data_IF_212542375627
#
_entry.id   IF_212542375627
#
_cell.length_a   1.000
_cell.length_b   1.000
_cell.length_c   1.000
_cell.angle_alpha   90.00
_cell.angle_beta   90.00
_cell.angle_gamma   90.00
#
_symmetry.space_group_name_H-M   'P 1'
#
loop_
_entity.id
_entity.type
_entity.pdbx_description
1 polymer ?
#
# COMPACT_ATOMS: atom_id res chain seq x y z
N UNK A 1 3.72 11.86 -10.85
CA UNK A 1 5.05 11.48 -10.13
C UNK A 1 4.45 10.50 -8.99
N UNK A 2 5.46 10.57 -8.30
CA UNK A 2 5.13 9.27 -7.27
C UNK A 2 4.27 10.02 -6.09
N UNK A 3 4.44 11.44 -6.05
CA UNK A 3 3.47 12.11 -5.18
C UNK A 3 2.08 11.76 -5.53
N UNK A 4 1.61 11.95 -6.22
CA UNK A 4 0.07 11.58 -6.62
C UNK A 4 -0.06 10.53 -6.78
N UNK A 5 0.57 9.41 -6.80
CA UNK A 5 0.38 8.12 -6.53
C UNK A 5 -0.03 8.10 -5.03
N UNK A 6 0.61 8.54 -4.56
CA UNK A 6 0.58 7.95 -3.20
C UNK A 6 -0.65 9.09 -2.20
N UNK A 7 -1.06 10.30 -2.80
CA UNK A 7 -2.16 10.83 -3.06
C UNK A 7 -3.27 10.38 -2.91
N UNK A 8 -3.69 9.33 -3.94
CA UNK A 8 -4.62 8.60 -4.75
C UNK A 8 -4.77 7.44 -3.68
N UNK A 9 -3.38 6.70 -2.91
CA UNK A 9 -3.80 6.06 -2.51
C UNK A 9 -4.24 6.19 -0.68
N UNK A 10 -3.99 7.33 -0.54
CA UNK A 10 -4.24 7.57 1.02
C UNK A 10 -5.57 8.01 0.67
N UNK A 11 -5.86 9.00 -0.27
CA UNK A 11 -7.41 9.31 -0.40
C UNK A 11 -8.44 7.94 -0.28
N UNK A 12 -7.76 7.27 -0.78
CA UNK A 12 -8.94 5.88 -0.45
C UNK A 12 -8.73 5.44 0.62
N UNK A 13 -7.89 5.41 1.05
CA UNK A 13 -7.70 4.80 2.64
C UNK A 13 -8.72 5.55 3.11
N UNK A 14 -8.63 7.53 3.81
CA UNK A 14 -9.73 7.95 4.30
C UNK A 14 -10.97 8.12 3.86
N UNK A 15 -11.49 7.58 2.97
CA UNK A 15 -13.10 7.26 2.08
C UNK A 15 -13.11 5.69 3.01
N UNK A 16 -12.41 5.07 3.27
CA UNK A 16 -12.76 3.28 3.65
C UNK A 16 -12.59 2.47 2.22
N UNK A 17 -12.04 2.90 0.83
CA UNK A 17 -12.14 2.19 0.33
C UNK A 17 -10.79 1.79 -0.14
N UNK A 18 -10.57 0.48 -0.96
CA UNK A 18 -9.37 -0.06 -1.81
C UNK A 18 -8.74 0.31 -2.51
N UNK A 19 -7.49 1.14 -2.31
CA UNK A 19 -7.02 1.54 -3.64
C UNK A 19 -7.02 0.88 -4.78
N UNK A 20 -6.67 -0.35 -4.80
CA UNK A 20 -6.12 -1.37 -5.78
C UNK A 20 -7.33 -2.78 -5.81
N UNK A 21 -7.25 -2.92 -7.32
CA UNK A 21 -8.50 -4.01 -7.23
C UNK A 21 -7.85 -5.50 -7.01
N UNK A 22 -8.49 -6.65 -7.33
CA UNK A 22 -8.10 -7.80 -6.58
C UNK A 22 -6.96 -8.20 -7.62
N UNK A 23 -7.28 -7.89 -8.97
CA UNK A 23 -6.28 -8.27 -10.23
C UNK A 23 -5.14 -7.02 -9.49
N UNK A 24 -4.76 -6.27 -9.34
CA UNK A 24 -3.75 -5.30 -8.64
C UNK A 24 -3.37 -6.08 -7.59
N UNK A 25 -3.76 -6.41 -6.65
CA UNK A 25 -3.03 -6.83 -5.42
C UNK A 25 -2.53 -8.20 -5.94
N UNK A 26 -3.27 -8.81 -6.81
CA UNK A 26 -2.42 -10.29 -7.54
C UNK A 26 -1.00 -9.77 -7.56
N UNK A 27 -0.87 -9.01 -8.61
CA UNK A 27 0.29 -8.75 -9.34
C UNK A 27 1.38 -7.88 -7.88
N UNK A 28 0.70 -6.88 -6.99
CA UNK A 28 1.88 -6.74 -6.28
C UNK A 28 2.34 -7.28 -5.17
N UNK A 29 1.33 -9.26 -4.92
CA UNK A 29 1.87 -9.77 -4.25
C UNK A 29 3.10 -10.63 -5.06
N UNK A 30 3.00 -10.97 -6.56
CA UNK A 30 3.77 -11.36 -7.16
C UNK A 30 4.75 -10.85 -7.20
N UNK A 31 4.91 -9.25 -7.25
CA UNK A 31 6.51 -8.13 -7.31
C UNK A 31 6.86 -8.53 -6.13
N UNK A 32 6.32 -8.71 -4.89
CA UNK A 32 6.99 -8.82 -3.60
C UNK A 32 7.67 -9.81 -3.57
N UNK A 33 6.86 -11.27 -3.72
CA UNK A 33 7.84 -12.09 -3.97
C UNK A 33 9.54 -12.09 -5.03
N UNK A 34 9.19 -11.55 -6.27
CA UNK A 34 10.22 -11.49 -6.92
C UNK A 34 11.34 -10.36 -6.38
N UNK A 35 11.15 -9.54 -5.74
CA UNK A 35 11.84 -8.94 -4.92
C UNK A 35 12.59 -8.88 -3.65
N UNK A 36 11.80 -10.17 -2.95
CA UNK A 36 12.43 -10.63 -1.79
C UNK A 36 11.91 -9.75 -0.78
N UNK A 37 10.04 -8.80 -1.00
CA UNK A 37 9.90 -7.42 -0.55
C UNK A 37 8.38 -8.09 1.13
N UNK A 38 9.07 -8.23 2.24
CA UNK A 38 8.50 -8.89 3.30
C UNK A 38 7.71 -8.18 4.30
N UNK A 39 8.08 -6.57 3.64
CA UNK A 39 7.45 -6.15 4.81
C UNK A 39 5.76 -5.95 5.07
N UNK A 40 4.99 -5.37 5.79
CA UNK A 40 3.59 -5.75 5.91
C UNK A 40 3.17 -4.41 6.75
N UNK A 41 2.15 -4.57 6.63
CA UNK A 41 1.31 -2.98 7.99
C UNK A 41 1.54 -3.21 9.08
N UNK A 42 2.03 -4.63 9.46
CA UNK A 42 2.57 -4.58 10.87
C UNK A 42 4.06 -4.16 10.93
N UNK A 43 4.67 -3.78 9.78
CA UNK A 43 6.15 -3.23 9.63
C UNK A 43 6.28 -1.56 9.91
N UNK A 44 4.71 -1.33 9.58
CA UNK A 44 4.55 0.59 9.31
C UNK A 44 4.82 0.46 11.02
N UNK A 45 5.74 1.49 11.32
CA UNK A 45 5.97 1.84 12.64
C UNK A 45 4.58 2.14 13.44
N UNK A 46 4.87 2.19 14.80
CA UNK A 46 3.76 2.62 15.44
C UNK A 46 3.63 4.27 15.51
N UNK A 47 3.46 5.11 14.66
CA UNK A 47 3.17 6.22 14.83
C UNK A 47 2.04 6.66 15.72
N UNK A 48 2.62 6.66 17.33
CA UNK A 48 1.93 7.54 18.17
C UNK A 48 2.16 9.17 17.53
N UNK A 49 0.77 9.52 16.76
CA UNK A 49 0.71 11.23 16.42
C UNK A 49 0.89 12.03 17.74
N UNK A 50 1.25 12.46 17.91
CA UNK A 50 2.30 13.25 19.18
C UNK A 50 1.45 14.72 18.59
#
# INVERSE_FOLDING_TARGET
>A
SLGNLLEGIVLHAFEGKAPFSEKNLKKIEDLKSIYELDLTWQDSHKLEES
#
